data_IF_531520116514
#
_entry.id   IF_531520116514
#
_cell.length_a   1.000
_cell.length_b   1.000
_cell.length_c   1.000
_cell.angle_alpha   90.00
_cell.angle_beta   90.00
_cell.angle_gamma   90.00
#
_symmetry.space_group_name_H-M   'P 1'
#
loop_
_entity.id
_entity.type
_entity.pdbx_description
1 polymer ?
#
# COMPACT_ATOMS: atom_id res chain seq x y z
N UNK A 1 46.34 -4.63 3.48
CA UNK A 1 45.17 -4.01 4.61
C UNK A 1 43.97 -4.28 2.98
N UNK A 2 43.02 -5.06 2.82
CA UNK A 2 41.98 -5.49 1.64
C UNK A 2 40.86 -4.84 2.19
N UNK A 3 40.60 -4.12 1.07
CA UNK A 3 39.50 -2.57 0.88
C UNK A 3 38.36 -3.92 0.44
N UNK A 4 37.36 -4.56 0.79
CA UNK A 4 36.29 -4.79 0.84
C UNK A 4 35.50 -3.96 -0.04
N UNK A 5 35.44 -3.59 -1.39
CA UNK A 5 34.49 -2.65 -1.64
C UNK A 5 32.68 -3.75 -1.53
N UNK A 6 32.43 -3.13 -0.43
CA UNK A 6 30.97 -3.50 0.13
C UNK A 6 30.17 -3.14 -1.32
N UNK A 7 29.95 -4.10 -2.56
CA UNK A 7 28.75 -3.61 -3.20
C UNK A 7 27.42 -3.44 -2.89
N UNK A 8 27.45 -2.03 -2.71
CA UNK A 8 26.17 -1.18 -2.15
C UNK A 8 25.04 -2.51 -3.08
N UNK A 9 24.54 -3.21 -2.98
CA UNK A 9 23.18 -3.92 -3.37
C UNK A 9 22.04 -3.15 -3.45
N UNK A 10 21.56 -2.63 -5.20
CA UNK A 10 20.38 -2.24 -5.78
C UNK A 10 19.60 -2.82 -5.07
N UNK A 11 18.65 -1.70 -4.56
CA UNK A 11 17.69 -1.89 -3.67
C UNK A 11 16.47 -3.07 -4.78
N UNK A 12 16.12 -3.89 -4.08
CA UNK A 12 15.23 -4.88 -4.91
C UNK A 12 13.80 -4.35 -4.68
N UNK A 13 13.29 -4.52 -5.78
CA UNK A 13 11.62 -4.13 -5.48
C UNK A 13 10.85 -5.10 -6.20
N UNK A 14 10.08 -6.48 -5.21
CA UNK A 14 9.43 -7.35 -5.75
C UNK A 14 7.61 -6.76 -5.99
N UNK A 15 7.21 -7.04 -6.36
CA UNK A 15 5.88 -7.26 -6.59
C UNK A 15 4.99 -8.25 -6.91
N UNK A 16 4.00 -8.20 -6.13
CA UNK A 16 3.09 -9.45 -5.93
C UNK A 16 1.84 -8.86 -6.24
N UNK A 17 1.36 -9.60 -7.46
CA UNK A 17 0.02 -9.80 -8.02
C UNK A 17 -1.19 -10.22 -7.55
N UNK A 18 -2.17 -10.05 -7.38
CA UNK A 18 -3.48 -11.12 -7.42
C UNK A 18 -4.72 -10.54 -6.77
N UNK A 19 -5.73 -11.38 -7.02
CA UNK A 19 -7.21 -11.19 -6.26
C UNK A 19 -7.39 -11.48 -4.75
N UNK A 20 -7.95 -10.55 -4.19
CA UNK A 20 -8.09 -10.83 -3.12
C UNK A 20 -8.11 -12.16 -2.70
N UNK A 21 -8.21 -12.53 -1.27
CA UNK A 21 -8.24 -13.81 -0.23
C UNK A 21 -7.50 -15.15 -0.94
N UNK A 22 -6.45 -15.01 -1.81
CA UNK A 22 -5.53 -16.17 -2.33
C UNK A 22 -4.50 -16.14 -1.45
N UNK A 23 -3.93 -15.65 -0.37
CA UNK A 23 -2.67 -15.69 0.49
C UNK A 23 -1.68 -14.83 0.63
N UNK A 24 -1.92 -13.88 -0.36
CA UNK A 24 -0.73 -13.15 -0.82
C UNK A 24 -0.12 -12.48 0.02
N UNK A 25 -1.19 -11.59 1.13
CA UNK A 25 -0.55 -10.95 2.19
C UNK A 25 0.57 -12.18 2.93
N UNK A 26 -0.11 -13.08 3.16
CA UNK A 26 0.91 -14.45 4.24
C UNK A 26 1.78 -14.54 3.48
N UNK A 27 2.12 -14.64 1.88
CA UNK A 27 3.10 -15.15 1.19
C UNK A 27 4.04 -13.66 0.96
N UNK A 28 3.84 -12.79 0.70
CA UNK A 28 4.44 -11.61 0.86
C UNK A 28 5.76 -10.86 1.68
N UNK A 29 4.68 -11.33 2.68
CA UNK A 29 4.98 -10.60 4.16
C UNK A 29 6.57 -11.99 4.46
N UNK A 30 6.27 -13.26 4.53
CA UNK A 30 6.67 -14.35 4.23
C UNK A 30 8.23 -13.97 3.36
N UNK A 31 7.94 -13.92 2.24
CA UNK A 31 9.07 -13.42 1.20
C UNK A 31 9.95 -12.15 1.52
N UNK A 32 8.91 -11.27 2.33
CA UNK A 32 9.66 -10.24 2.64
C UNK A 32 10.60 -10.49 4.29
N UNK A 33 10.32 -10.85 4.92
CA UNK A 33 11.02 -11.70 6.28
C UNK A 33 11.76 -12.08 6.12
N UNK A 34 11.53 -13.47 4.89
CA UNK A 34 13.07 -13.75 4.43
C UNK A 34 14.16 -13.77 3.81
N UNK A 35 13.84 -12.60 3.15
CA UNK A 35 14.99 -12.14 2.29
C UNK A 35 15.15 -10.92 3.61
N UNK A 36 15.00 -10.17 4.26
CA UNK A 36 15.02 -8.67 4.80
C UNK A 36 14.70 -7.91 4.12
N UNK A 37 13.37 -7.58 3.35
CA UNK A 37 13.05 -6.65 2.81
C UNK A 37 11.89 -5.70 3.31
N UNK A 38 11.50 -4.74 3.12
CA UNK A 38 10.36 -3.73 3.57
C UNK A 38 9.38 -4.79 2.89
N UNK A 39 7.98 -4.75 3.28
CA UNK A 39 6.69 -4.89 2.96
C UNK A 39 5.35 -4.00 2.84
N UNK A 40 5.01 -3.49 2.16
CA UNK A 40 4.05 -2.69 1.65
C UNK A 40 2.36 -3.06 1.03
N UNK A 41 1.40 -3.65 1.86
CA UNK A 41 0.29 -3.52 1.46
C UNK A 41 -0.32 -2.43 1.65
N UNK A 42 -0.33 -2.60 -0.13
CA UNK A 42 -1.19 -1.52 -1.25
C UNK A 42 -2.65 -1.35 -0.54
N UNK A 43 -3.38 -2.72 -0.32
CA UNK A 43 -5.00 -2.79 0.12
C UNK A 43 -5.16 -2.27 1.09
N UNK A 44 -4.57 -2.22 2.62
CA UNK A 44 -4.51 -1.20 3.42
C UNK A 44 -4.88 -0.15 3.00
N UNK A 45 -3.74 0.78 2.34
CA UNK A 45 -4.09 2.39 1.51
C UNK A 45 -5.18 2.68 1.20
N UNK A 46 -5.99 1.85 0.25
CA UNK A 46 -7.39 2.06 -0.21
C UNK A 46 -8.25 1.68 1.00
N UNK A 47 -8.25 0.91 1.76
CA UNK A 47 -9.31 0.96 2.72
C UNK A 47 -8.87 1.41 3.70
N UNK A 48 -8.09 2.19 3.80
CA UNK A 48 -7.38 3.97 4.75
C UNK A 48 -8.40 4.78 4.30
N UNK A 49 -8.09 5.13 2.87
CA UNK A 49 -8.70 6.15 2.24
C UNK A 49 -10.45 5.90 2.57
N UNK A 50 -10.78 4.83 2.32
CA UNK A 50 -11.90 4.44 2.43
C UNK A 50 -12.88 4.45 3.73
N UNK A 51 -12.06 4.21 4.85
CA UNK A 51 -12.37 4.30 5.85
C UNK A 51 -12.58 5.94 6.44
N UNK A 52 -11.61 6.49 5.93
CA UNK A 52 -11.79 8.20 6.31
C UNK A 52 -13.18 8.44 6.20
N UNK A 53 -13.30 8.57 4.72
CA UNK A 53 -14.14 8.72 3.89
C UNK A 53 -15.84 8.52 4.44
N UNK A 54 -15.64 7.36 5.10
CA UNK A 54 -16.92 6.75 5.72
C UNK A 54 -17.29 7.27 7.14
N UNK A 55 -15.68 7.53 8.03
CA UNK A 55 -16.22 8.46 9.28
C UNK A 55 -16.10 9.78 9.25
N UNK A 56 -15.63 10.52 7.96
CA UNK A 56 -16.24 11.83 7.49
C UNK A 56 -17.79 11.77 6.92
N UNK A 57 -18.58 11.17 6.64
CA UNK A 57 -19.73 11.31 6.11
C UNK A 57 -19.40 11.38 4.53
N UNK A 58 -18.64 11.23 3.95
CA UNK A 58 -18.31 11.42 2.56
C UNK A 58 -19.26 10.08 1.96
N UNK A 59 -20.25 10.41 1.16
CA UNK A 59 -21.19 9.60 0.08
C UNK A 59 -19.94 9.07 -0.84
N UNK A 60 -19.52 8.08 -0.35
CA UNK A 60 -19.10 6.54 -1.41
C UNK A 60 -19.33 6.40 -2.54
N UNK A 61 -20.99 6.45 -2.83
CA UNK A 61 -21.13 6.34 -3.85
C UNK A 61 -21.21 7.47 -4.90
N UNK A 62 -21.12 8.42 -4.16
CA UNK A 62 -21.04 9.68 -5.92
C UNK A 62 -19.25 10.14 -6.00
N UNK A 63 -19.01 9.52 -6.98
CA UNK A 63 -17.44 9.70 -7.50
C UNK A 63 -17.03 11.26 -7.39
N UNK A 64 -17.58 12.14 -7.41
CA UNK A 64 -17.25 13.55 -7.32
C UNK A 64 -16.81 14.30 -5.81
N UNK A 65 -17.79 13.60 -5.16
CA UNK A 65 -17.43 13.62 -3.65
C UNK A 65 -16.34 13.16 -3.05
N UNK A 66 -16.05 11.59 -3.43
CA UNK A 66 -14.84 10.83 -3.28
C UNK A 66 -13.58 11.80 -3.98
N UNK A 67 -14.13 12.41 -5.00
CA UNK A 67 -12.60 13.17 -5.50
C UNK A 67 -11.99 14.23 -4.97
N UNK A 68 -13.09 15.15 -4.75
CA UNK A 68 -13.32 16.10 -3.64
C UNK A 68 -12.58 15.91 -2.33
N UNK A 69 -12.77 14.99 -2.18
CA UNK A 69 -12.56 14.37 -0.63
C UNK A 69 -10.83 13.68 -0.83
N UNK A 70 -10.39 12.97 -1.90
CA UNK A 70 -9.14 12.36 -1.80
C UNK A 70 -7.88 12.47 -1.33
N UNK A 71 -7.82 13.90 -1.47
CA UNK A 71 -6.94 14.77 -1.10
C UNK A 71 -6.53 15.01 0.61
N UNK A 72 -7.50 15.10 0.96
CA UNK A 72 -7.85 15.92 2.49
C UNK A 72 -7.16 14.60 4.12
N UNK A 73 -6.91 13.24 3.77
CA UNK A 73 -6.42 12.43 4.49
C UNK A 73 -5.24 12.45 4.12
N UNK A 74 -4.31 12.30 5.74
CA UNK A 74 -2.91 12.04 5.57
C UNK A 74 -3.10 10.27 5.90
N UNK A 75 -2.33 9.61 5.29
CA UNK A 75 -2.13 7.99 5.03
C UNK A 75 -0.40 7.67 5.30
N UNK A 76 -0.45 6.86 6.71
CA UNK A 76 1.40 6.58 6.88
C UNK A 76 0.75 5.27 6.89
N UNK A 77 2.29 4.90 6.28
CA UNK A 77 1.77 3.03 6.59
C UNK A 77 3.24 2.14 6.43
N UNK A 78 3.46 1.73 7.85
CA UNK A 78 4.90 1.16 8.15
C UNK A 78 5.51 0.25 7.40
N UNK A 79 6.30 -0.13 7.26
CA UNK A 79 6.95 -0.86 6.38
C UNK A 79 7.16 -2.69 6.82
N UNK A 80 7.96 -2.28 8.13
CA UNK A 80 7.88 -3.60 8.79
C UNK A 80 6.94 -5.05 8.03
N UNK A 81 7.56 -6.44 7.86
CA UNK A 81 6.38 -7.30 7.63
C UNK A 81 6.46 -8.25 8.72
N UNK A 82 6.99 -8.10 9.94
CA UNK A 82 6.20 -8.70 11.21
C UNK A 82 5.32 -8.04 11.75
N UNK A 83 5.21 -6.50 11.92
CA UNK A 83 4.15 -5.58 12.04
C UNK A 83 3.86 -4.54 10.97
N UNK A 84 3.03 -4.91 9.95
CA UNK A 84 2.66 -3.80 8.78
C UNK A 84 1.69 -2.78 9.71
N UNK A 85 1.74 -1.44 9.89
CA UNK A 85 0.80 -0.61 10.53
C UNK A 85 0.65 0.44 9.66
N UNK A 86 -0.80 1.04 9.40
CA UNK A 86 -1.52 2.05 9.13
C UNK A 86 -2.41 3.06 9.97
N UNK A 87 -1.83 3.78 9.36
CA UNK A 87 -2.25 5.29 10.40
C UNK A 87 -2.96 6.14 9.64
N UNK A 88 -4.26 6.76 9.80
CA UNK A 88 -5.01 7.98 8.84
C UNK A 88 -4.98 8.92 10.12
N UNK A 89 -4.79 10.39 9.89
CA UNK A 89 -4.54 11.93 10.58
C UNK A 89 -4.35 11.41 12.12
N UNK A 90 -3.23 10.39 11.74
CA UNK A 90 -2.05 10.27 13.42
C UNK A 90 -3.15 8.96 13.94
N UNK A 91 -3.95 8.55 13.60
CA UNK A 91 -4.91 7.27 14.41
C UNK A 91 -4.50 6.32 13.98
N UNK A 92 -4.70 5.22 14.35
CA UNK A 92 -4.47 3.73 14.02
C UNK A 92 -5.59 3.11 13.73
N UNK A 93 -5.43 2.79 11.99
CA UNK A 93 -6.34 2.50 11.22
C UNK A 93 -6.62 0.94 11.29
N UNK A 94 -5.23 0.32 11.57
CA UNK A 94 -4.90 -1.06 11.57
C UNK A 94 -6.26 -2.00 11.84
N UNK A 95 -6.89 -1.71 12.61
CA UNK A 95 -8.27 -2.92 13.11
C UNK A 95 -9.57 -2.28 12.17
N UNK A 96 -9.90 -0.98 12.17
CA UNK A 96 -11.07 -0.35 11.25
C UNK A 96 -11.25 -0.86 10.29
N UNK A 97 -10.65 -0.96 9.35
CA UNK A 97 -10.39 -0.60 7.51
C UNK A 97 -10.46 -2.21 7.40
N UNK A 98 -10.40 -3.37 8.25
CA UNK A 98 -11.02 -4.89 7.90
C UNK A 98 -12.27 -5.04 8.50
N UNK A 99 -13.27 -4.05 8.74
CA UNK A 99 -14.49 -3.95 8.93
C UNK A 99 -15.20 -4.51 7.38
N UNK A 100 -16.16 -5.50 7.55
CA UNK A 100 -17.50 -5.61 6.47
C UNK A 100 -17.62 -4.36 5.24
N UNK A 101 -17.37 -3.17 6.53
CA UNK A 101 -18.48 -1.83 5.90
C UNK A 101 -17.43 -1.31 5.04
N UNK A 102 -16.27 -1.12 5.01
CA UNK A 102 -15.15 -0.92 4.47
C UNK A 102 -14.86 -1.49 3.17
N UNK A 103 -14.72 -3.05 3.32
CA UNK A 103 -14.52 -4.20 2.59
C UNK A 103 -15.20 -3.74 1.72
N UNK A 104 -16.77 -3.89 1.50
CA UNK A 104 -17.95 -3.96 1.12
C UNK A 104 -17.81 -2.40 -0.45
N UNK A 105 -17.23 -1.32 0.32
CA UNK A 105 -17.16 0.04 0.13
C UNK A 105 -15.70 0.50 -0.58
N UNK A 106 -14.66 -0.28 -0.41
CA UNK A 106 -13.37 -0.26 -1.17
C UNK A 106 -13.05 -0.20 -2.96
N UNK A 107 -14.39 -0.77 -3.33
CA UNK A 107 -14.06 -1.27 -4.84
C UNK A 107 -14.90 0.33 -5.51
N UNK A 108 -15.70 1.19 -5.08
CA UNK A 108 -16.14 2.27 -5.72
C UNK A 108 -14.98 3.28 -5.46
N UNK A 109 -14.24 3.35 -3.76
CA UNK A 109 -13.74 4.78 -3.79
C UNK A 109 -12.00 4.19 -4.84
N UNK A 110 -11.74 2.59 -4.69
CA UNK A 110 -10.27 2.67 -5.79
C UNK A 110 -10.89 2.90 -6.84
N UNK A 111 -11.79 2.92 -7.95
CA UNK A 111 -12.37 3.60 -9.14
C UNK A 111 -12.20 4.88 -9.40
N UNK A 112 -12.11 5.21 -8.16
CA UNK A 112 -12.15 6.73 -8.87
C UNK A 112 -10.61 7.40 -8.80
N UNK A 113 -10.90 7.68 -10.25
CA UNK A 113 -9.19 8.18 -10.19
C UNK A 113 -8.08 9.23 -9.75
N UNK A 114 -8.86 10.19 -9.07
CA UNK A 114 -7.81 10.90 -8.26
C UNK A 114 -7.79 10.08 -6.49
N UNK A 115 -7.98 9.22 -6.58
CA UNK A 115 -7.80 8.09 -5.57
C UNK A 115 -6.68 7.69 -5.37
N UNK A 116 -6.71 6.56 -6.79
CA UNK A 116 -5.74 6.23 -7.38
C UNK A 116 -4.45 6.90 -7.89
N UNK A 117 -4.65 7.96 -8.55
CA UNK A 117 -3.50 8.86 -8.53
C UNK A 117 -2.51 9.08 -7.01
N UNK A 118 -3.26 9.33 -5.93
CA UNK A 118 -2.37 9.71 -4.95
C UNK A 118 -2.43 8.61 -3.83
N UNK A 119 -2.89 7.76 -4.58
CA UNK A 119 -2.36 6.00 -3.48
C UNK A 119 -1.49 5.50 -4.30
N UNK A 120 -1.38 5.71 -5.48
CA UNK A 120 0.17 5.21 -5.96
C UNK A 120 1.19 6.06 -6.38
N UNK A 121 0.66 7.45 -6.01
CA UNK A 121 2.26 8.29 -5.76
C UNK A 121 2.54 7.98 -4.76
N UNK A 122 1.94 7.53 -3.39
CA UNK A 122 2.44 7.46 -2.18
C UNK A 122 2.83 5.70 -2.07
N UNK A 123 2.37 5.15 -3.05
CA UNK A 123 3.49 3.69 -3.47
C UNK A 123 4.58 3.60 -3.37
N UNK A 124 4.58 4.45 -4.94
CA UNK A 124 6.08 4.74 -5.54
C UNK A 124 6.61 5.35 -4.32
N UNK A 125 6.35 6.45 -3.93
CA UNK A 125 7.28 7.08 -2.66
C UNK A 125 7.86 6.23 -1.54
N UNK A 126 6.69 5.44 -1.02
CA UNK A 126 7.42 4.23 -0.19
C UNK A 126 8.45 3.21 -1.38
N UNK A 127 8.19 3.11 -2.19
CA UNK A 127 8.95 1.98 -2.44
C UNK A 127 10.45 2.66 -3.32
N UNK A 128 10.29 3.89 -3.52
CA UNK A 128 11.60 4.59 -3.45
C UNK A 128 12.69 4.61 -2.51
N UNK A 129 11.77 4.85 -1.12
CA UNK A 129 12.60 5.12 -0.51
C UNK A 129 13.23 3.78 0.47
N UNK A 130 12.88 2.53 0.06
CA UNK A 130 13.55 1.67 0.45
C UNK A 130 14.63 1.17 -0.02
N UNK A 131 15.58 1.92 0.74
CA UNK A 131 17.08 1.29 0.72
C UNK A 131 17.52 -0.04 0.58
N UNK A 132 16.96 -0.73 1.55
CA UNK A 132 17.20 -1.86 1.22
C UNK A 132 16.02 -2.92 0.28
N UNK A 133 15.06 -2.47 -0.54
CA UNK A 133 14.39 -3.32 -1.29
C UNK A 133 13.15 -3.53 -0.27
N UNK A 134 12.13 -4.17 -1.23
CA UNK A 134 10.76 -4.18 -0.53
C UNK A 134 9.64 -4.68 -1.47
N UNK A 135 8.72 -5.72 -0.68
CA UNK A 135 8.04 -6.52 -1.20
C UNK A 135 6.33 -5.63 -1.50
N UNK A 136 5.88 -4.91 -2.28
CA UNK A 136 4.90 -4.64 -2.97
C UNK A 136 3.62 -5.40 -3.03
N UNK A 137 2.64 -5.55 -2.42
CA UNK A 137 1.68 -6.02 -2.45
C UNK A 137 0.25 -5.63 -3.26
N UNK A 138 -0.31 -6.20 -4.05
CA UNK A 138 -1.63 -5.64 -4.64
C UNK A 138 -2.24 -6.53 -6.13
N UNK A 139 -2.88 -5.94 -6.27
CA UNK A 139 -3.94 -6.24 -8.35
C UNK A 139 -2.74 -5.94 -9.07
N UNK A 140 -2.28 -4.92 -9.31
CA UNK A 140 -1.81 -4.21 -10.59
C UNK A 140 -0.47 -3.59 -10.46
N UNK A 141 0.42 -4.06 -9.33
CA UNK A 141 1.63 -3.29 -8.75
C UNK A 141 2.60 -3.59 -9.61
N UNK A 142 2.88 -4.35 -10.65
CA UNK A 142 4.24 -5.03 -11.45
C UNK A 142 3.65 -4.50 -13.13
N UNK A 143 1.79 -4.01 -13.17
CA UNK A 143 1.68 -3.33 -14.48
C UNK A 143 1.69 -1.86 -14.45
N UNK A 144 1.05 -1.50 -13.51
CA UNK A 144 0.87 -0.05 -13.35
C UNK A 144 1.52 0.49 -12.14
N UNK A 145 1.54 0.41 -11.19
CA UNK A 145 2.25 1.02 -9.95
C UNK A 145 3.58 1.27 -10.41
N UNK A 146 4.39 -0.40 -10.41
CA UNK A 146 6.09 -0.11 -10.25
C UNK A 146 6.13 -1.13 -11.73
N UNK A 147 6.25 -0.26 -12.80
CA UNK A 147 6.33 -1.19 -14.34
C UNK A 147 7.90 -1.99 -14.26
N UNK A 148 8.32 -0.94 -13.51
CA UNK A 148 10.24 -1.36 -13.21
C UNK A 148 10.36 -1.79 -11.96
N UNK A 149 9.71 -2.76 -11.83
CA UNK A 149 9.70 -3.64 -10.38
C UNK A 149 10.81 -4.57 -11.01
N UNK A 150 11.95 -4.97 -9.90
CA UNK A 150 12.94 -6.32 -10.60
C UNK A 150 12.12 -7.29 -10.82
N UNK A 151 10.75 -8.04 -10.14
CA UNK A 151 10.55 -9.38 -10.27
C UNK A 151 9.08 -9.13 -9.37
#
# INVERSE_FOLDING_TARGET
MSTTVETARSSVIVAIDGPSGTGKSSTSKAVAAALGLSYLDTGAQYRAITWWMLTNGIDVSNPEEIATAAAKPVIVSGTDPAAPTITVDGEDASGPIRTQEVTSKVSAVSAVPEVRTLITALQRSIAAAATGGIVVEGRDIGTTVLPDADL
#
